data_IF_088393758199
#
_entry.id   IF_088393758199
#
_cell.length_a   1.000
_cell.length_b   1.000
_cell.length_c   1.000
_cell.angle_alpha   90.00
_cell.angle_beta   90.00
_cell.angle_gamma   90.00
#
_symmetry.space_group_name_H-M   'P 1'
#
loop_
_entity.id
_entity.type
_entity.pdbx_description
1 polymer ?
#
# COMPACT_ATOMS: atom_id res chain seq x y z
N UNK A 1 -28.67 14.35 7.47
CA UNK A 1 -27.58 13.84 7.18
C UNK A 1 -26.86 14.41 5.75
N UNK A 2 -25.01 14.19 6.07
CA UNK A 2 -24.45 14.54 5.03
C UNK A 2 -24.51 13.07 3.92
N UNK A 3 -24.46 14.09 3.05
CA UNK A 3 -24.63 12.81 1.35
C UNK A 3 -23.04 11.93 1.52
N UNK A 4 -23.08 11.09 1.52
CA UNK A 4 -21.65 10.65 0.85
C UNK A 4 -21.15 10.95 -0.93
N UNK A 5 -19.96 11.67 -0.70
CA UNK A 5 -19.78 12.28 -2.21
C UNK A 5 -19.73 11.06 -3.37
N UNK A 6 -20.03 11.04 -4.31
CA UNK A 6 -20.56 9.72 -5.27
C UNK A 6 -18.99 9.93 -5.93
N UNK A 7 -18.34 8.32 -6.22
CA UNK A 7 -17.18 8.06 -6.97
C UNK A 7 -17.51 8.20 -8.06
N UNK A 8 -16.75 8.98 -8.50
CA UNK A 8 -16.79 9.25 -10.18
C UNK A 8 -15.81 8.58 -10.93
N UNK A 9 -16.28 7.50 -11.44
CA UNK A 9 -15.89 6.51 -12.70
C UNK A 9 -15.33 7.89 -13.73
N UNK A 10 -14.34 7.99 -13.94
CA UNK A 10 -13.74 8.13 -14.83
C UNK A 10 -13.76 9.30 -15.86
N UNK A 11 -12.93 10.10 -15.94
CA UNK A 11 -12.99 11.17 -16.86
C UNK A 11 -11.12 11.96 -16.66
N UNK A 12 -10.28 11.64 -17.43
CA UNK A 12 -8.69 12.65 -17.70
C UNK A 12 -9.30 13.78 -18.67
N UNK A 13 -8.89 15.26 -17.32
CA UNK A 13 -8.36 16.35 -18.14
C UNK A 13 -8.69 17.14 -16.99
N UNK A 14 -7.23 17.94 -16.68
CA UNK A 14 -7.40 18.33 -15.55
C UNK A 14 -7.42 17.65 -14.10
N UNK A 15 -7.06 17.23 -13.59
CA UNK A 15 -7.49 16.85 -12.21
C UNK A 15 -7.91 18.09 -11.49
N UNK A 16 -8.89 18.55 -10.72
CA UNK A 16 -9.07 19.46 -9.84
C UNK A 16 -7.85 19.85 -8.69
N UNK A 17 -7.48 21.13 -8.85
CA UNK A 17 -6.51 21.51 -7.70
C UNK A 17 -6.17 20.95 -6.50
N UNK A 18 -8.06 20.33 -5.66
CA UNK A 18 -7.83 19.84 -4.75
C UNK A 18 -7.78 18.26 -4.75
N UNK A 19 -7.88 18.04 -5.69
CA UNK A 19 -7.43 16.66 -5.94
C UNK A 19 -6.01 16.05 -6.52
N UNK A 20 -5.21 17.02 -7.07
CA UNK A 20 -4.09 17.15 -7.11
C UNK A 20 -2.94 17.27 -5.98
N UNK A 21 -3.66 18.58 -4.82
CA UNK A 21 -2.93 18.76 -3.60
C UNK A 21 -3.13 17.84 -2.75
N UNK A 22 -4.45 16.68 -2.86
CA UNK A 22 -4.69 15.88 -2.12
C UNK A 22 -3.61 14.30 -2.79
N UNK A 23 -4.06 14.09 -3.96
CA UNK A 23 -2.60 12.90 -4.01
C UNK A 23 -1.37 13.31 -3.68
N UNK A 24 -0.65 14.55 -3.84
CA UNK A 24 0.75 15.00 -3.85
C UNK A 24 0.95 14.51 -1.88
N UNK A 25 -0.28 15.51 -1.21
CA UNK A 25 -0.01 15.15 0.22
C UNK A 25 0.34 13.68 0.82
N UNK A 26 -1.04 13.11 -0.06
CA UNK A 26 -0.56 11.41 0.41
C UNK A 26 0.27 10.90 0.40
N UNK A 27 1.16 10.97 -0.82
CA UNK A 27 2.26 10.35 -1.66
C UNK A 27 3.47 10.92 -0.49
N UNK A 28 3.90 12.21 -0.27
CA UNK A 28 4.57 13.04 0.69
C UNK A 28 4.22 12.30 1.89
N UNK A 29 3.27 11.83 2.58
CA UNK A 29 3.18 11.41 3.90
C UNK A 29 2.86 9.85 3.77
N UNK A 30 2.44 9.23 2.72
CA UNK A 30 2.61 7.74 2.76
C UNK A 30 3.69 7.38 2.32
N UNK A 31 4.41 7.28 1.67
CA UNK A 31 5.29 6.82 0.30
C UNK A 31 6.48 5.99 1.13
N UNK A 32 6.93 6.56 2.32
CA UNK A 32 7.66 6.14 3.61
C UNK A 32 7.16 4.84 3.91
N UNK A 33 5.70 4.58 4.18
CA UNK A 33 5.47 3.76 4.33
C UNK A 33 5.27 2.06 3.75
N UNK A 34 5.36 2.44 2.18
CA UNK A 34 5.50 1.95 1.21
C UNK A 34 7.21 0.96 0.83
N UNK A 35 8.12 1.56 1.91
CA UNK A 35 9.54 1.57 2.09
C UNK A 35 9.57 0.10 2.89
N UNK A 36 8.70 0.57 4.17
CA UNK A 36 8.54 -0.74 5.07
C UNK A 36 8.01 -1.76 4.63
N UNK A 37 9.11 -2.36 5.72
CA UNK A 37 8.35 -4.29 5.63
C UNK A 37 7.28 -4.60 5.98
N UNK A 38 6.83 -5.22 5.26
CA UNK A 38 5.33 -5.79 5.34
C UNK A 38 5.22 -6.41 6.92
N UNK A 39 4.75 -6.01 8.37
CA UNK A 39 4.38 -6.83 9.00
C UNK A 39 4.42 -7.81 9.18
N UNK A 40 5.30 -8.65 10.14
CA UNK A 40 4.75 -10.30 10.12
C UNK A 40 3.17 -10.61 10.64
N UNK A 41 2.83 -10.07 11.91
CA UNK A 41 1.54 -10.59 11.86
C UNK A 41 0.49 -10.40 11.27
N UNK A 42 0.78 -9.33 9.71
CA UNK A 42 -0.69 -9.40 8.53
C UNK A 42 -0.60 -10.08 8.17
N UNK A 43 0.91 -11.15 8.09
CA UNK A 43 1.49 -12.06 7.24
C UNK A 43 0.57 -13.41 8.18
N UNK A 44 0.80 -13.60 9.16
CA UNK A 44 0.36 -14.82 9.91
C UNK A 44 -1.50 -14.55 9.78
N UNK A 45 -2.28 -13.74 9.64
CA UNK A 45 -3.19 -13.35 9.39
C UNK A 45 -3.88 -13.80 8.02
N UNK A 46 -3.07 -13.57 7.03
CA UNK A 46 -3.54 -14.53 5.61
C UNK A 46 -2.83 -15.81 5.67
N UNK A 47 -2.86 -16.73 6.45
CA UNK A 47 -2.13 -17.95 6.33
C UNK A 47 -2.68 -18.82 7.57
N UNK A 48 -3.88 -19.42 7.51
CA UNK A 48 -4.16 -21.04 8.16
C UNK A 48 -2.80 -21.84 8.38
N UNK A 49 -1.68 -21.70 7.70
CA UNK A 49 -0.63 -22.73 8.16
C UNK A 49 0.54 -22.14 7.98
N UNK A 50 1.67 -23.05 9.10
CA UNK A 50 2.91 -22.44 9.43
C UNK A 50 3.76 -22.04 8.23
N UNK A 51 3.75 -23.19 7.34
CA UNK A 51 4.27 -23.62 6.22
C UNK A 51 3.98 -22.47 5.17
N UNK A 52 3.21 -22.17 5.13
CA UNK A 52 2.61 -21.28 3.83
C UNK A 52 3.24 -19.64 3.99
N UNK A 53 3.09 -19.21 5.28
CA UNK A 53 3.37 -18.01 5.52
C UNK A 53 4.91 -18.06 6.05
N UNK A 54 5.52 -19.12 6.26
CA UNK A 54 7.05 -19.44 6.11
C UNK A 54 7.82 -19.18 4.78
N UNK A 55 6.62 -19.57 3.75
CA UNK A 55 7.04 -19.48 2.47
C UNK A 55 6.54 -18.29 1.66
N UNK A 56 5.65 -17.81 2.05
CA UNK A 56 5.69 -15.77 1.67
C UNK A 56 6.45 -14.82 2.12
N UNK A 57 7.11 -15.14 3.66
CA UNK A 57 8.19 -14.57 4.47
C UNK A 57 9.15 -14.58 3.90
N UNK A 58 9.61 -15.68 3.26
CA UNK A 58 11.13 -16.23 2.77
C UNK A 58 11.01 -15.47 0.98
N UNK A 59 9.66 -15.32 0.32
CA UNK A 59 9.79 -14.62 -0.73
C UNK A 59 9.77 -12.93 -0.72
N UNK A 60 9.05 -12.64 0.56
CA UNK A 60 9.86 -11.65 0.86
C UNK A 60 10.46 -10.61 1.08
N UNK A 61 11.18 -11.45 2.22
CA UNK A 61 12.85 -11.33 2.39
C UNK A 61 13.48 -11.44 1.00
N UNK A 62 13.31 -12.50 0.33
CA UNK A 62 14.79 -12.32 -0.86
C UNK A 62 13.99 -11.24 -2.08
N UNK A 63 12.85 -11.01 -2.24
CA UNK A 63 12.39 -10.01 -2.82
C UNK A 63 12.72 -8.49 -2.30
N UNK A 64 13.74 -8.23 -0.78
CA UNK A 64 13.82 -6.82 -0.58
C UNK A 64 15.04 -6.53 -1.61
N UNK A 65 14.86 -5.46 -2.21
CA UNK A 65 16.15 -4.72 -3.34
C UNK A 65 16.91 -3.87 -2.31
N UNK A 66 17.36 -3.92 -1.12
CA UNK A 66 17.95 -2.96 -0.13
C UNK A 66 19.26 -4.32 0.48
N UNK A 67 19.06 -5.69 -0.22
CA UNK A 67 19.94 -6.74 0.43
C UNK A 67 21.08 -7.01 -0.32
N UNK A 68 21.65 -5.49 -0.74
CA UNK A 68 23.09 -5.95 -1.46
C UNK A 68 24.06 -5.34 -0.59
N UNK A 69 24.81 -5.30 -0.16
CA UNK A 69 26.04 -4.62 1.00
C UNK A 69 26.65 -3.15 1.09
#
# INVERSE_FOLDING_TARGET
MPTRPAKSTGRSESADPFDLWLRRSLHENWDAALNERVPDDLLRLFSDDRVEWESMKARWLAADPRRDP
#
